data_IF_157094189044
#
_entry.id   IF_157094189044
#
_cell.length_a   1.000
_cell.length_b   1.000
_cell.length_c   1.000
_cell.angle_alpha   90.00
_cell.angle_beta   90.00
_cell.angle_gamma   90.00
#
_symmetry.space_group_name_H-M   'P 1'
#
loop_
_entity.id
_entity.type
_entity.pdbx_description
1 polymer ?
#
# COMPACT_ATOMS: atom_id res chain seq x y z
N UNK A 1 -13.14 -42.97 -29.02
CA UNK A 1 -12.50 -41.85 -29.62
C UNK A 1 -12.27 -40.48 -28.54
N UNK A 2 -11.49 -40.76 -27.87
CA UNK A 2 -11.23 -38.95 -26.66
C UNK A 2 -11.32 -38.10 -28.17
N UNK A 3 -12.19 -37.07 -27.79
CA UNK A 3 -11.77 -35.64 -28.28
C UNK A 3 -10.81 -35.30 -28.28
N UNK A 4 -9.91 -34.74 -29.14
CA UNK A 4 -8.71 -34.13 -28.74
C UNK A 4 -8.67 -32.66 -27.93
N UNK A 5 -7.61 -32.96 -26.72
CA UNK A 5 -8.00 -31.52 -25.79
C UNK A 5 -7.58 -30.11 -26.33
N UNK A 6 -8.73 -29.72 -26.58
CA UNK A 6 -8.35 -28.50 -27.27
C UNK A 6 -6.98 -27.18 -26.62
N UNK A 7 -6.59 -26.94 -27.67
CA UNK A 7 -4.90 -26.01 -27.13
C UNK A 7 -6.28 -24.92 -26.97
N UNK A 8 -6.18 -23.98 -25.65
CA UNK A 8 -6.75 -23.04 -25.17
C UNK A 8 -5.67 -22.09 -25.04
N UNK A 9 -5.79 -21.11 -25.62
CA UNK A 9 -4.84 -19.72 -25.76
C UNK A 9 -5.83 -18.21 -25.35
N UNK A 10 -5.08 -17.71 -24.17
CA UNK A 10 -5.91 -16.41 -24.01
C UNK A 10 -4.97 -15.70 -23.06
N UNK A 11 -5.24 -14.21 -23.46
CA UNK A 11 -4.71 -12.86 -22.86
C UNK A 11 -5.13 -12.65 -21.73
N UNK A 12 -3.69 -12.39 -21.01
CA UNK A 12 -3.97 -11.76 -19.10
C UNK A 12 -3.33 -10.94 -18.81
N UNK A 13 -3.36 -9.34 -18.57
CA UNK A 13 -2.34 -8.70 -18.08
C UNK A 13 -2.32 -8.80 -15.94
N UNK A 14 -1.34 -8.85 -15.62
CA UNK A 14 -1.07 -9.36 -14.36
C UNK A 14 -0.95 -8.21 -13.38
N UNK A 15 -2.62 -7.57 -14.00
CA UNK A 15 -1.95 -6.36 -12.52
C UNK A 15 -3.64 -6.29 -12.36
N UNK A 16 -3.77 -5.60 -10.83
CA UNK A 16 -5.43 -5.80 -10.39
C UNK A 16 -6.46 -4.42 -10.81
N UNK A 17 -6.07 -3.67 -11.22
CA UNK A 17 -6.93 -2.83 -12.09
C UNK A 17 -7.90 -3.15 -13.43
N UNK A 18 -8.30 -4.37 -13.24
CA UNK A 18 -8.95 -4.59 -14.64
C UNK A 18 -9.95 -3.79 -15.47
N UNK A 19 -10.82 -2.91 -14.63
CA UNK A 19 -11.81 -2.19 -14.99
C UNK A 19 -11.29 -1.06 -15.40
N UNK A 20 -9.91 -0.51 -15.17
CA UNK A 20 -9.42 0.97 -15.54
C UNK A 20 -8.33 0.83 -16.64
N UNK A 21 -9.24 1.26 -17.77
CA UNK A 21 -8.38 1.04 -19.21
C UNK A 21 -6.70 1.96 -19.03
N UNK A 22 -6.84 2.96 -18.36
CA UNK A 22 -5.56 4.08 -18.18
C UNK A 22 -4.52 2.98 -17.20
N UNK A 23 -4.99 2.35 -16.14
CA UNK A 23 -3.73 1.35 -15.42
C UNK A 23 -3.73 0.07 -16.99
N UNK A 24 -4.51 -0.49 -17.96
CA UNK A 24 -4.26 -1.71 -18.27
C UNK A 24 -3.65 -1.16 -19.51
N UNK A 25 -3.51 -0.09 -20.07
CA UNK A 25 -2.69 0.40 -21.31
C UNK A 25 -0.97 0.28 -20.80
N UNK A 26 -1.01 0.63 -19.48
CA UNK A 26 0.19 0.67 -18.77
C UNK A 26 0.98 -1.10 -19.16
N UNK A 27 0.36 -1.66 -18.73
CA UNK A 27 0.33 -3.06 -18.36
C UNK A 27 0.30 -4.36 -19.76
N UNK A 28 1.54 -4.73 -19.59
CA UNK A 28 2.07 -5.67 -21.12
C UNK A 28 0.90 -7.35 -20.88
N UNK A 29 0.69 -7.78 -21.79
CA UNK A 29 -0.32 -8.64 -22.49
C UNK A 29 0.86 -10.26 -22.16
N UNK A 30 0.10 -11.16 -21.54
CA UNK A 30 0.64 -12.42 -21.08
C UNK A 30 -0.22 -13.14 -21.96
N UNK A 31 0.78 -14.40 -22.86
CA UNK A 31 -0.18 -15.75 -23.38
C UNK A 31 -0.58 -16.57 -22.28
N UNK A 32 -1.45 -17.32 -22.21
CA UNK A 32 -1.65 -18.49 -21.11
C UNK A 32 -1.80 -19.51 -22.71
N UNK A 33 -1.57 -20.56 -22.61
CA UNK A 33 -1.43 -21.45 -23.30
C UNK A 33 -1.53 -22.86 -22.72
N UNK A 34 -2.63 -23.74 -22.83
CA UNK A 34 -2.47 -25.08 -22.32
C UNK A 34 -2.39 -25.72 -23.53
N UNK A 35 -0.96 -26.95 -23.62
CA UNK A 35 -0.81 -27.62 -23.74
C UNK A 35 -1.28 -29.19 -23.88
N UNK A 36 -1.98 -30.18 -24.89
CA UNK A 36 -2.15 -30.94 -24.54
C UNK A 36 -1.51 -32.41 -24.14
N UNK A 37 -0.27 -32.16 -24.16
CA UNK A 37 1.49 -33.48 -23.99
C UNK A 37 2.07 -33.12 -23.34
N UNK A 38 2.04 -33.65 -21.93
CA UNK A 38 3.86 -33.18 -20.98
C UNK A 38 4.55 -33.08 -21.76
N UNK A 39 4.96 -33.52 -22.61
CA UNK A 39 6.43 -33.82 -23.64
C UNK A 39 6.40 -32.53 -23.94
N UNK A 40 5.49 -31.56 -24.45
CA UNK A 40 5.98 -30.30 -24.48
C UNK A 40 6.32 -29.02 -23.38
N UNK A 41 6.76 -29.90 -22.24
CA UNK A 41 7.23 -29.24 -20.75
C UNK A 41 8.19 -29.63 -20.58
N UNK A 42 9.20 -30.67 -21.67
CA UNK A 42 10.08 -31.34 -21.41
C UNK A 42 11.23 -30.24 -21.65
N UNK A 43 11.00 -28.83 -22.19
CA UNK A 43 12.09 -27.99 -22.60
C UNK A 43 12.47 -27.18 -21.72
N UNK A 44 12.57 -27.17 -20.39
CA UNK A 44 12.88 -26.43 -19.21
C UNK A 44 14.60 -26.55 -19.29
N UNK A 45 15.40 -24.76 -19.72
CA UNK A 45 16.51 -25.08 -19.34
C UNK A 45 16.49 -24.89 -17.53
N UNK A 46 15.63 -24.24 -17.11
CA UNK A 46 15.79 -23.92 -15.08
C UNK A 46 14.17 -24.39 -14.78
N UNK A 47 14.48 -25.90 -14.22
CA UNK A 47 13.39 -26.29 -13.02
C UNK A 47 13.18 -26.16 -11.80
N UNK A 48 12.33 -25.16 -10.96
CA UNK A 48 11.86 -25.20 -10.14
C UNK A 48 11.08 -25.86 -8.98
N UNK A 49 11.37 -25.80 -7.37
CA UNK A 49 10.30 -27.13 -6.93
C UNK A 49 9.69 -26.39 -6.20
N UNK A 50 9.29 -24.47 -6.23
CA UNK A 50 8.46 -24.20 -5.50
C UNK A 50 7.45 -23.16 -6.44
N UNK A 51 6.22 -22.99 -6.14
CA UNK A 51 4.80 -22.11 -7.43
C UNK A 51 5.89 -20.95 -7.13
N UNK A 52 4.92 -20.44 -8.02
CA UNK A 52 5.29 -19.03 -8.78
C UNK A 52 4.03 -18.32 -8.58
N UNK A 53 4.26 -16.94 -8.82
CA UNK A 53 3.53 -15.54 -8.90
C UNK A 53 3.80 -14.75 -9.45
N UNK A 54 3.10 -14.52 -10.47
CA UNK A 54 3.46 -13.57 -12.03
C UNK A 54 2.81 -12.41 -11.65
N UNK A 55 3.22 -11.05 -11.34
CA UNK A 55 2.59 -10.07 -11.42
C UNK A 55 3.10 -8.79 -12.25
N UNK A 56 2.78 -7.62 -12.62
CA UNK A 56 3.27 -6.88 -13.20
C UNK A 56 3.66 -5.54 -12.54
N UNK A 57 4.57 -4.50 -12.68
CA UNK A 57 4.78 -3.78 -11.67
C UNK A 57 4.72 -2.41 -12.84
N UNK A 58 3.72 -2.57 -14.28
CA UNK A 58 3.15 -1.62 -14.86
C UNK A 58 1.95 -0.96 -14.08
N UNK A 59 1.03 -0.12 -14.81
CA UNK A 59 -0.20 0.55 -14.28
C UNK A 59 0.29 1.54 -13.55
N UNK A 60 -0.05 1.67 -11.88
CA UNK A 60 -0.23 3.12 -11.31
C UNK A 60 1.40 2.66 -10.12
N UNK A 61 2.16 1.75 -10.67
CA UNK A 61 3.12 1.56 -9.74
C UNK A 61 3.83 3.15 -9.63
N UNK A 62 4.62 3.32 -8.37
CA UNK A 62 5.54 4.56 -8.22
C UNK A 62 4.55 5.55 -7.49
N UNK A 63 3.36 5.49 -8.09
CA UNK A 63 2.16 6.24 -6.56
C UNK A 63 2.16 5.15 -5.55
N UNK A 64 2.37 6.02 -4.61
CA UNK A 64 2.44 5.48 -3.24
C UNK A 64 1.23 4.71 -2.12
N UNK A 65 0.12 5.32 -2.71
CA UNK A 65 -1.47 4.80 -2.59
C UNK A 65 -1.09 3.40 -3.22
N UNK A 66 -1.02 3.38 -4.82
CA UNK A 66 -1.28 2.59 -5.54
C UNK A 66 0.06 1.34 -5.60
N UNK A 67 0.91 2.02 -5.10
CA UNK A 67 2.00 0.72 -4.74
C UNK A 67 1.78 0.16 -3.59
N UNK A 68 0.59 0.51 -2.44
CA UNK A 68 0.00 -0.22 -0.79
C UNK A 68 -1.05 -1.29 -1.61
N UNK A 69 -2.37 -0.20 -2.45
CA UNK A 69 -3.03 -0.90 -2.55
C UNK A 69 -3.31 -2.09 -3.68
N UNK A 70 -2.43 -1.72 -4.97
CA UNK A 70 -2.57 -2.34 -6.06
C UNK A 70 -1.81 -3.45 -6.02
N UNK A 71 -0.33 -3.37 -5.21
CA UNK A 71 0.42 -4.14 -5.39
C UNK A 71 1.28 -5.03 -4.10
N UNK A 72 1.60 -4.10 -3.03
CA UNK A 72 2.10 -4.48 -1.86
C UNK A 72 0.99 -5.83 -1.08
N UNK A 73 0.09 -4.59 -1.12
CA UNK A 73 -1.02 -5.89 0.47
C UNK A 73 -1.75 -6.99 -0.82
N UNK A 74 -2.09 -7.06 -2.28
CA UNK A 74 -2.57 -7.76 -2.84
C UNK A 74 -1.10 -8.78 -3.03
N UNK A 75 0.09 -8.59 -3.16
CA UNK A 75 1.00 -9.71 -3.11
C UNK A 75 1.25 -10.23 -1.69
N UNK A 76 0.94 -9.44 -0.63
CA UNK A 76 1.13 -10.61 0.27
C UNK A 76 -0.43 -11.23 0.75
N UNK A 77 -1.79 -10.77 0.27
CA UNK A 77 -2.30 -11.51 0.42
C UNK A 77 -2.16 -12.89 -0.33
N UNK A 78 -1.73 -12.68 -1.10
CA UNK A 78 -1.77 -13.75 -2.89
C UNK A 78 -0.07 -14.63 -2.15
N UNK A 79 0.59 -14.38 -1.74
CA UNK A 79 2.29 -15.48 -1.11
C UNK A 79 1.77 -15.64 0.36
N UNK A 80 1.07 -15.23 1.08
CA UNK A 80 1.00 -15.31 2.10
C UNK A 80 0.89 -16.87 2.82
N UNK A 81 -0.17 -17.85 2.05
CA UNK A 81 -0.05 -19.26 2.19
C UNK A 81 1.37 -20.10 2.05
N UNK A 82 2.39 -19.46 1.12
CA UNK A 82 2.96 -20.11 1.15
C UNK A 82 4.62 -19.75 1.75
N UNK A 83 4.56 -19.34 3.19
CA UNK A 83 5.19 -19.12 4.04
C UNK A 83 6.84 -18.79 3.35
N UNK A 84 6.85 -18.26 2.55
CA UNK A 84 8.10 -17.75 1.45
C UNK A 84 8.34 -18.45 0.80
N UNK A 85 7.84 -19.44 0.29
CA UNK A 85 8.52 -21.36 -0.71
C UNK A 85 7.48 -20.75 -1.65
N UNK A 86 7.49 -19.44 -2.62
CA UNK A 86 7.12 -19.14 -3.32
C UNK A 86 8.35 -17.79 -4.21
N UNK A 87 8.12 -18.16 -5.85
CA UNK A 87 9.21 -17.25 -6.17
C UNK A 87 8.21 -16.07 -7.13
N UNK A 88 8.72 -14.69 -7.13
CA UNK A 88 8.33 -13.66 -7.53
C UNK A 88 8.55 -13.84 -9.41
N UNK A 89 7.67 -13.63 -9.97
CA UNK A 89 7.76 -13.58 -11.39
C UNK A 89 6.98 -12.00 -11.79
N UNK A 90 8.14 -11.42 -12.25
CA UNK A 90 7.66 -9.96 -12.91
C UNK A 90 8.13 -9.32 -13.67
N UNK A 91 6.76 -8.51 -14.37
CA UNK A 91 6.95 -8.37 -15.66
C UNK A 91 6.75 -6.58 -15.53
N UNK A 92 6.68 -5.88 -16.41
CA UNK A 92 6.92 -4.33 -16.78
C UNK A 92 7.57 -3.85 -15.70
N UNK A 93 8.76 -4.32 -15.67
CA UNK A 93 9.79 -4.14 -14.26
C UNK A 93 10.33 -2.73 -13.63
N UNK A 94 10.46 -2.93 -12.42
CA UNK A 94 10.78 -1.16 -12.22
C UNK A 94 11.91 -1.49 -11.22
N UNK A 95 13.03 -1.55 -11.62
CA UNK A 95 13.84 -1.81 -10.54
C UNK A 95 14.22 -1.44 -8.91
N UNK A 96 13.99 0.60 -9.17
CA UNK A 96 13.98 1.19 -8.62
C UNK A 96 12.47 1.21 -7.55
N UNK A 97 11.54 0.57 -7.71
CA UNK A 97 10.48 -0.11 -7.18
C UNK A 97 10.50 -1.47 -6.16
N UNK A 98 11.53 -2.59 -6.85
CA UNK A 98 12.05 -3.71 -6.34
C UNK A 98 12.61 -2.87 -4.92
N UNK A 99 13.98 -1.98 -5.43
CA UNK A 99 14.73 -1.75 -4.23
C UNK A 99 13.82 -0.86 -3.40
N UNK A 100 12.90 0.00 -3.37
CA UNK A 100 11.65 0.30 -2.62
C UNK A 100 11.46 -0.45 -1.45
N UNK A 101 11.02 -1.36 -1.89
CA UNK A 101 10.12 -2.59 -1.32
C UNK A 101 10.94 -3.74 -0.77
N UNK A 102 12.19 -4.06 -1.42
CA UNK A 102 13.23 -4.80 -0.91
C UNK A 102 12.92 -5.52 0.39
N UNK A 103 12.72 -4.97 1.40
CA UNK A 103 12.85 -5.32 2.38
C UNK A 103 11.24 -6.25 2.90
N UNK A 104 10.30 -5.83 2.24
CA UNK A 104 9.03 -6.84 2.11
C UNK A 104 8.72 -7.94 1.19
N UNK A 105 9.83 -7.57 0.26
CA UNK A 105 9.72 -8.69 -0.67
C UNK A 105 10.56 -9.85 -0.08
N UNK A 106 11.44 -9.92 0.52
CA UNK A 106 12.37 -10.86 1.13
C UNK A 106 12.20 -11.39 2.39
N UNK A 107 10.69 -10.85 2.92
CA UNK A 107 10.01 -11.35 3.72
C UNK A 107 9.11 -12.01 3.29
N UNK A 108 8.50 -11.93 2.01
CA UNK A 108 7.69 -12.58 1.42
C UNK A 108 8.02 -13.65 0.51
N UNK A 109 9.18 -13.89 -0.07
CA UNK A 109 9.77 -14.70 -0.49
C UNK A 109 11.14 -15.31 -0.25
N UNK A 110 11.74 -16.44 -0.04
CA UNK A 110 12.82 -16.78 0.29
C UNK A 110 13.81 -16.75 -1.16
N UNK A 111 13.22 -16.79 -2.72
CA UNK A 111 13.77 -16.93 -3.60
C UNK A 111 13.71 -15.27 -4.27
N UNK A 112 14.88 -15.45 -5.18
CA UNK A 112 15.35 -13.93 -6.09
C UNK A 112 13.91 -14.22 -7.18
N UNK A 113 13.69 -12.78 -7.12
CA UNK A 113 13.14 -12.16 -8.24
C UNK A 113 13.41 -12.41 -9.48
N UNK A 114 12.35 -12.97 -10.49
CA UNK A 114 12.86 -13.19 -11.53
C UNK A 114 12.31 -12.10 -12.71
N UNK A 115 12.72 -10.98 -13.38
CA UNK A 115 12.42 -10.08 -14.57
C UNK A 115 11.76 -10.84 -15.02
N UNK A 116 11.16 -11.11 -15.91
CA UNK A 116 10.33 -11.59 -17.11
C UNK A 116 10.92 -11.19 -18.22
N UNK A 117 10.85 -9.84 -18.15
CA UNK A 117 11.18 -8.70 -19.12
C UNK A 117 12.35 -8.92 -19.68
N UNK A 118 13.52 -9.56 -19.08
CA UNK A 118 14.87 -9.61 -19.48
C UNK A 118 14.91 -11.35 -19.69
N UNK A 119 14.30 -12.16 -19.47
CA UNK A 119 14.49 -13.29 -18.96
C UNK A 119 14.93 -14.27 -20.61
N UNK A 120 16.01 -14.98 -20.77
CA UNK A 120 16.32 -15.56 -21.97
C UNK A 120 15.69 -17.17 -21.65
N UNK A 121 16.27 -17.48 -20.47
CA UNK A 121 16.09 -19.23 -20.08
C UNK A 121 14.48 -19.02 -20.08
N UNK A 122 14.09 -20.99 -20.32
CA UNK A 122 12.81 -21.76 -19.96
C UNK A 122 12.38 -21.56 -18.69
N UNK A 123 11.66 -21.40 -17.72
CA UNK A 123 11.34 -21.33 -16.22
C UNK A 123 10.31 -22.33 -16.38
N UNK A 124 10.06 -23.56 -16.01
CA UNK A 124 9.52 -24.42 -15.34
C UNK A 124 9.15 -24.72 -13.88
N UNK A 125 7.71 -24.59 -13.19
CA UNK A 125 7.38 -24.52 -11.66
C UNK A 125 6.36 -25.48 -11.70
N UNK A 126 5.90 -26.09 -10.67
CA UNK A 126 5.25 -27.04 -10.27
C UNK A 126 3.80 -26.04 -10.59
N UNK A 127 3.21 -25.17 -10.03
CA UNK A 127 2.30 -24.40 -10.65
C UNK A 127 2.54 -22.33 -10.57
N UNK A 128 1.52 -21.77 -11.24
CA UNK A 128 1.80 -20.46 -11.36
C UNK A 128 0.71 -19.55 -11.12
N UNK A 129 0.59 -19.05 -10.38
CA UNK A 129 -0.26 -17.93 -9.96
C UNK A 129 -0.33 -16.33 -10.77
N UNK A 130 -1.40 -16.49 -11.95
CA UNK A 130 -1.19 -15.21 -12.74
C UNK A 130 -2.22 -13.78 -12.04
N UNK A 131 -1.47 -13.00 -11.70
CA UNK A 131 -1.82 -11.96 -11.23
C UNK A 131 -1.71 -11.87 -9.75
N UNK A 132 -2.36 -10.84 -8.92
CA UNK A 132 -2.85 -10.64 -7.83
C UNK A 132 -4.04 -10.55 -6.93
N UNK A 133 -4.24 -11.37 -5.72
CA UNK A 133 -5.60 -11.50 -5.35
C UNK A 133 -5.81 -9.93 -4.55
N UNK A 134 -7.18 -9.14 -5.20
CA UNK A 134 -7.36 -7.94 -4.68
C UNK A 134 -8.59 -7.85 -3.67
N UNK A 135 -8.92 -7.33 -2.92
CA UNK A 135 -10.12 -7.41 -2.15
C UNK A 135 -10.84 -6.05 -2.14
N UNK A 136 -10.51 -5.33 -1.67
CA UNK A 136 -10.42 -3.43 -1.62
C UNK A 136 -9.30 -2.84 -1.44
N UNK A 137 -9.61 -1.22 -1.51
CA UNK A 137 -8.70 -0.36 -1.34
C UNK A 137 -8.12 -0.60 -0.37
N UNK A 138 -7.03 -0.66 -0.23
CA UNK A 138 -5.89 -0.24 0.70
C UNK A 138 -6.85 -1.19 2.09
N UNK A 139 -6.76 -2.78 1.80
CA UNK A 139 -7.22 -3.29 2.83
C UNK A 139 -7.81 -4.99 2.01
N UNK A 140 -7.21 -5.52 3.36
CA UNK A 140 -7.86 -7.18 3.24
C UNK A 140 -9.55 -7.28 3.77
N UNK A 141 -9.99 -7.67 2.47
CA UNK A 141 -11.38 -8.39 2.99
C UNK A 141 -11.34 -9.60 4.00
N UNK A 142 -11.89 -9.94 5.18
CA UNK A 142 -11.11 -11.39 5.54
C UNK A 142 -12.19 -12.68 5.19
N UNK A 143 -13.53 -11.78 4.75
CA UNK A 143 -14.41 -13.03 4.08
C UNK A 143 -13.76 -13.55 2.92
N UNK A 144 -13.11 -12.89 2.04
CA UNK A 144 -12.63 -13.21 0.84
C UNK A 144 -11.22 -13.68 1.04
N UNK A 145 -10.15 -13.67 2.39
CA UNK A 145 -9.10 -14.51 2.38
C UNK A 145 -9.25 -16.06 2.68
N UNK A 146 -8.40 -16.74 1.91
CA UNK A 146 -8.73 -18.36 2.39
C UNK A 146 -8.10 -18.15 3.74
N UNK A 147 -7.30 -17.48 4.03
CA UNK A 147 -6.21 -17.73 5.76
C UNK A 147 -6.87 -16.78 6.60
N UNK A 148 -8.15 -16.76 6.67
CA UNK A 148 -8.80 -15.59 7.37
C UNK A 148 -7.73 -14.21 7.62
N UNK A 149 -7.00 -13.55 6.55
CA UNK A 149 -5.77 -12.82 7.04
C UNK A 149 -6.93 -11.41 7.09
N UNK A 150 -6.18 -10.57 7.93
CA UNK A 150 -6.71 -8.94 8.28
C UNK A 150 -5.67 -8.15 7.75
N UNK A 151 -6.72 -6.54 8.06
CA UNK A 151 -5.16 -5.50 8.03
C UNK A 151 -4.47 -5.21 8.95
N UNK A 152 -4.84 -6.48 10.11
CA UNK A 152 -3.71 -6.04 11.23
C UNK A 152 -2.66 -7.17 11.45
N UNK A 153 -3.21 -8.33 10.74
CA UNK A 153 -2.08 -9.53 10.18
C UNK A 153 -0.81 -8.47 9.16
N UNK A 154 -1.13 -8.02 8.14
CA UNK A 154 -0.33 -7.31 7.04
C UNK A 154 0.22 -6.07 8.19
N UNK A 155 -0.16 -5.36 9.41
CA UNK A 155 0.34 -4.78 9.94
C UNK A 155 1.32 -5.52 10.74
N UNK A 156 0.85 -6.51 11.30
CA UNK A 156 1.92 -6.79 12.34
C UNK A 156 3.31 -7.70 11.07
N UNK A 157 2.98 -8.10 9.83
CA UNK A 157 3.93 -8.38 9.00
C UNK A 157 5.20 -7.08 8.76
N UNK A 158 4.61 -6.25 8.69
CA UNK A 158 5.18 -4.88 8.08
C UNK A 158 6.04 -4.33 9.34
N UNK A 159 5.42 -4.52 10.59
CA UNK A 159 6.07 -4.17 12.23
C UNK A 159 6.92 -5.25 12.13
N UNK A 160 7.26 -6.75 11.69
CA UNK A 160 8.44 -7.50 12.12
C UNK A 160 9.39 -6.87 10.99
N UNK A 161 9.00 -6.80 9.62
CA UNK A 161 9.75 -6.57 8.56
C UNK A 161 10.73 -5.17 8.65
N UNK A 162 9.99 -4.27 9.91
CA UNK A 162 11.06 -3.29 9.34
C UNK A 162 11.87 -3.14 11.07
N UNK A 163 11.35 -4.27 11.83
CA UNK A 163 11.75 -4.10 13.36
C UNK A 163 10.68 -2.79 14.08
N UNK A 164 9.60 -3.05 14.10
CA UNK A 164 9.09 -1.74 14.74
C UNK A 164 8.67 -2.28 16.07
N UNK A 165 9.17 -1.12 17.00
CA UNK A 165 8.68 -1.10 18.16
C UNK A 165 7.54 -0.98 18.27
N UNK A 166 7.07 -2.58 19.57
CA UNK A 166 5.59 -2.19 19.87
C UNK A 166 5.01 -1.21 20.50
N UNK A 167 4.10 -0.39 20.37
CA UNK A 167 3.47 1.11 20.95
C UNK A 167 2.91 0.76 22.13
N UNK A 168 3.33 -0.20 22.89
CA UNK A 168 2.75 -0.55 24.13
C UNK A 168 3.17 0.71 25.31
N UNK A 169 3.59 1.79 24.96
CA UNK A 169 3.67 2.69 25.94
C UNK A 169 3.00 4.29 25.38
N UNK A 170 1.96 4.20 25.23
CA UNK A 170 1.43 5.86 25.78
C UNK A 170 2.19 5.79 27.13
N UNK A 171 3.81 6.32 26.85
CA UNK A 171 4.35 7.03 28.19
C UNK A 171 3.17 7.89 28.62
N UNK A 172 2.74 7.28 29.82
CA UNK A 172 1.67 8.50 30.49
C UNK A 172 2.37 9.64 31.17
N UNK A 173 3.46 10.00 30.66
CA UNK A 173 4.32 11.30 30.65
C UNK A 173 4.59 12.06 29.78
N UNK A 174 4.51 11.65 28.86
CA UNK A 174 5.15 12.15 27.65
C UNK A 174 4.00 12.94 26.85
N UNK A 175 4.63 13.90 26.12
CA UNK A 175 3.24 14.86 24.77
C UNK A 175 2.84 13.40 23.71
N UNK A 176 2.22 13.75 23.41
CA UNK A 176 1.85 12.85 22.30
C UNK A 176 2.56 13.04 20.85
N UNK A 177 2.70 12.36 20.45
CA UNK A 177 3.45 12.75 19.06
C UNK A 177 2.88 12.63 17.58
N UNK A 178 2.73 13.82 17.18
CA UNK A 178 2.16 14.58 15.88
C UNK A 178 2.65 14.22 14.91
N UNK A 179 2.98 13.40 13.47
CA UNK A 179 3.60 13.45 12.39
C UNK A 179 2.58 14.15 11.10
N UNK A 180 2.79 15.09 10.77
CA UNK A 180 2.21 15.80 9.64
C UNK A 180 3.13 15.25 8.51
N UNK A 181 2.39 14.63 7.26
CA UNK A 181 2.76 14.36 5.92
C UNK A 181 3.08 15.85 5.09
N UNK A 182 3.90 15.90 4.76
CA UNK A 182 3.68 17.10 3.90
C UNK A 182 4.29 16.63 2.61
N UNK A 183 4.40 17.41 1.89
CA UNK A 183 4.56 16.95 0.13
C UNK A 183 5.08 18.61 -0.50
N UNK A 184 5.90 18.19 -1.61
CA UNK A 184 6.31 19.38 -2.36
C UNK A 184 5.65 19.79 -3.45
N UNK A 185 5.02 18.71 -3.89
CA UNK A 185 4.21 19.19 -5.06
C UNK A 185 3.29 19.54 -5.39
N UNK A 186 2.10 18.07 -5.53
CA UNK A 186 0.90 18.54 -5.32
C UNK A 186 0.00 18.56 -4.17
N UNK A 187 -1.05 19.10 -3.90
CA UNK A 187 -1.86 19.21 -2.44
C UNK A 187 -0.99 19.21 -1.38
N UNK A 188 -0.17 20.90 -1.25
CA UNK A 188 0.74 20.93 -0.45
C UNK A 188 0.57 21.91 0.89
N UNK A 189 1.21 21.69 2.00
CA UNK A 189 0.26 22.82 2.86
C UNK A 189 1.19 24.05 2.59
N UNK A 190 0.84 24.73 2.37
CA UNK A 190 1.66 26.64 2.65
C UNK A 190 2.28 26.85 4.08
N UNK A 191 1.47 26.57 4.90
CA UNK A 191 1.67 27.23 6.15
C UNK A 191 1.84 26.06 7.09
N UNK A 192 2.99 25.30 6.39
CA UNK A 192 3.28 24.33 7.62
C UNK A 192 3.96 24.47 8.52
N UNK A 193 4.80 25.65 9.17
CA UNK A 193 5.67 26.34 9.75
C UNK A 193 4.50 26.63 10.77
N UNK A 194 3.44 27.16 10.56
CA UNK A 194 2.53 27.62 11.53
C UNK A 194 1.51 26.70 11.90
N UNK A 195 1.14 25.40 11.16
CA UNK A 195 0.44 24.17 11.73
C UNK A 195 1.48 23.56 12.96
N UNK A 196 2.55 23.57 12.52
CA UNK A 196 3.61 23.16 13.42
C UNK A 196 3.95 23.61 14.55
N UNK A 197 3.82 24.91 14.53
CA UNK A 197 4.05 25.86 15.68
C UNK A 197 2.46 25.46 16.69
N UNK A 198 1.17 25.76 15.94
CA UNK A 198 0.24 25.83 16.90
C UNK A 198 0.23 24.25 17.40
N UNK A 199 -0.28 23.21 16.75
CA UNK A 199 0.23 21.45 17.29
C UNK A 199 1.36 21.41 17.99
N UNK A 200 2.18 22.27 18.39
CA UNK A 200 2.96 22.45 19.29
C UNK A 200 2.69 22.84 20.49
N UNK A 201 2.14 24.15 20.66
CA UNK A 201 0.95 25.01 21.63
C UNK A 201 -0.21 24.01 22.32
N UNK A 202 -0.54 23.25 21.21
CA UNK A 202 -1.61 22.40 21.49
C UNK A 202 -0.51 21.15 22.48
N UNK A 203 0.14 21.63 22.53
CA UNK A 203 1.11 19.95 23.68
C UNK A 203 1.93 18.62 22.71
N UNK A 204 1.05 18.97 21.50
CA UNK A 204 2.18 17.88 20.31
C UNK A 204 3.57 17.88 20.32
N UNK A 205 4.14 16.77 20.31
CA UNK A 205 5.93 16.84 20.27
C UNK A 205 5.91 16.40 18.29
N UNK A 206 6.07 17.30 17.38
CA UNK A 206 5.36 17.40 16.57
C UNK A 206 6.39 17.46 15.38
N UNK A 207 6.85 16.47 14.57
CA UNK A 207 7.56 16.32 13.28
C UNK A 207 6.65 16.42 11.72
N UNK A 208 7.97 16.47 11.24
CA UNK A 208 7.12 16.65 9.84
C UNK A 208 8.04 15.82 8.93
N UNK A 209 7.14 14.66 7.85
CA UNK A 209 7.50 13.91 7.56
C UNK A 209 7.55 14.83 5.63
N UNK A 210 8.49 14.03 5.07
CA UNK A 210 8.47 14.14 3.62
C UNK A 210 8.44 12.74 2.94
N UNK A 211 7.59 11.46 3.00
CA UNK A 211 7.97 10.39 2.51
C UNK A 211 8.55 9.83 1.26
N UNK A 212 8.69 10.50 0.30
CA UNK A 212 9.22 10.68 -0.99
C UNK A 212 10.67 10.92 -1.09
N UNK A 213 11.50 11.40 0.20
CA UNK A 213 12.76 11.78 0.34
C UNK A 213 13.64 10.70 1.18
N UNK A 214 12.93 10.25 1.82
CA UNK A 214 13.57 9.31 2.83
C UNK A 214 13.13 7.74 2.71
N UNK A 215 14.13 6.63 2.67
CA UNK A 215 13.77 5.35 2.35
C UNK A 215 12.41 4.92 3.47
N UNK A 216 11.70 3.79 3.04
CA UNK A 216 11.00 3.14 3.39
C UNK A 216 10.53 2.78 4.85
N UNK A 217 11.71 2.20 5.56
CA UNK A 217 12.81 1.67 6.59
C UNK A 217 12.21 2.73 7.72
N UNK A 218 12.60 4.38 6.89
CA UNK A 218 13.07 5.20 8.46
C UNK A 218 11.59 6.44 7.98
N UNK A 219 10.96 6.08 6.95
CA UNK A 219 9.35 6.53 6.84
C UNK A 219 8.74 5.40 7.89
N UNK A 220 8.95 4.44 8.16
CA UNK A 220 8.04 3.03 8.94
C UNK A 220 8.09 3.69 10.45
N UNK A 221 9.47 3.43 10.89
CA UNK A 221 10.18 4.01 12.30
C UNK A 221 9.95 5.57 12.65
N UNK A 222 10.02 6.30 11.83
CA UNK A 222 9.32 8.03 11.89
C UNK A 222 7.68 7.39 12.34
N UNK A 223 6.94 7.22 11.55
CA UNK A 223 5.33 7.03 11.55
C UNK A 223 4.95 5.56 12.81
N UNK A 224 5.61 5.00 13.09
CA UNK A 224 5.48 4.41 13.87
C UNK A 224 5.99 4.57 15.48
N UNK A 225 6.14 5.88 15.49
CA UNK A 225 6.99 6.38 17.05
C UNK A 225 6.08 7.39 17.07
N UNK A 226 4.51 7.86 16.35
CA UNK A 226 3.97 9.08 16.44
C UNK A 226 2.23 8.34 16.97
N UNK A 227 1.79 9.25 17.64
CA UNK A 227 0.35 8.87 18.28
C UNK A 227 -0.76 9.85 17.33
N UNK A 228 -0.18 10.35 16.30
CA UNK A 228 -1.21 11.28 15.38
C UNK A 228 -0.45 10.98 14.39
N UNK A 229 -1.02 10.78 12.98
CA UNK A 229 -0.50 11.16 11.64
C UNK A 229 -1.68 12.17 11.06
N UNK A 230 -1.13 13.55 10.35
CA UNK A 230 -1.83 14.45 9.72
C UNK A 230 -1.72 14.67 8.67
N UNK A 231 -2.47 14.36 7.18
CA UNK A 231 -1.83 14.88 6.06
C UNK A 231 -3.41 15.55 5.54
N UNK A 232 -2.99 15.18 4.12
CA UNK A 232 -4.11 15.85 3.00
C UNK A 232 -4.16 14.74 2.22
N UNK A 233 -5.27 14.48 1.72
CA UNK A 233 -6.37 13.37 1.44
C UNK A 233 -5.42 13.16 -0.04
N UNK A 234 -4.62 12.15 0.10
CA UNK A 234 -3.73 11.28 -1.19
C UNK A 234 -2.51 10.86 -0.31
N UNK A 235 -1.73 10.02 -1.73
CA UNK A 235 -1.04 9.18 -1.43
C UNK A 235 0.11 9.13 -0.01
N UNK A 236 0.25 10.10 0.39
CA UNK A 236 0.89 10.04 1.60
C UNK A 236 0.32 9.57 2.96
N UNK A 237 -1.22 9.72 2.97
CA UNK A 237 -1.85 8.92 3.92
C UNK A 237 -1.75 7.90 4.31
N UNK A 238 -1.69 6.93 2.99
CA UNK A 238 -0.92 5.55 3.14
C UNK A 238 0.39 4.86 4.23
N UNK A 239 0.79 5.90 4.72
CA UNK A 239 1.62 5.87 5.70
C UNK A 239 1.23 5.58 7.07
N UNK A 240 -0.67 5.86 7.52
CA UNK A 240 -1.19 5.17 8.35
C UNK A 240 -1.17 3.79 8.38
N UNK A 241 -0.29 2.77 7.37
CA UNK A 241 -0.31 1.42 7.55
C UNK A 241 0.91 1.24 8.49
N UNK A 242 1.66 2.12 8.79
CA UNK A 242 3.14 1.64 10.07
C UNK A 242 2.43 2.35 11.11
N UNK A 243 1.55 3.14 11.90
CA UNK A 243 1.16 3.64 12.74
C UNK A 243 1.23 2.67 13.74
N UNK A 244 1.29 2.59 15.05
CA UNK A 244 0.78 2.16 16.15
C UNK A 244 -0.63 1.91 16.11
N UNK A 245 -1.09 0.78 17.15
CA UNK A 245 -2.84 0.51 17.34
C UNK A 245 -3.25 1.41 18.45
N UNK A 246 -4.48 1.74 18.18
CA UNK A 246 -5.29 3.10 18.02
C UNK A 246 -4.58 4.34 18.04
N UNK A 247 -3.63 4.64 17.11
CA UNK A 247 -3.08 5.86 16.87
C UNK A 247 -4.49 6.42 15.93
N UNK A 248 -4.32 7.79 15.73
CA UNK A 248 -5.18 8.91 15.21
C UNK A 248 -5.02 9.28 13.78
N UNK A 249 -5.64 9.56 13.25
CA UNK A 249 -5.71 9.65 11.90
C UNK A 249 -6.62 10.98 11.16
N UNK A 250 -5.59 11.66 10.92
CA UNK A 250 -6.27 12.92 10.68
C UNK A 250 -6.46 13.56 8.90
N UNK A 251 -7.15 12.96 8.50
CA UNK A 251 -7.25 13.07 7.29
C UNK A 251 -7.65 14.53 7.00
N UNK A 252 -7.06 15.51 6.07
CA UNK A 252 -7.46 16.59 5.50
C UNK A 252 -8.18 16.40 4.32
N UNK A 253 -9.16 16.85 4.14
CA UNK A 253 -10.17 16.81 3.05
C UNK A 253 -10.50 18.40 1.76
N UNK A 254 -9.59 18.66 0.76
CA UNK A 254 -9.67 19.30 -0.10
C UNK A 254 -11.34 19.50 -0.75
N UNK A 255 -11.27 20.76 -0.58
CA UNK A 255 -12.56 20.80 -1.26
C UNK A 255 -13.41 20.62 -2.64
N UNK A 256 -14.63 20.15 -2.60
CA UNK A 256 -15.01 19.44 -3.88
C UNK A 256 -15.92 18.04 -3.79
N UNK A 257 -16.94 18.21 -2.91
CA UNK A 257 -17.69 16.80 -2.15
C UNK A 257 -16.92 15.63 -3.09
N UNK A 258 -15.57 15.42 -2.08
CA UNK A 258 -15.11 13.96 -2.34
C UNK A 258 -15.08 13.28 -1.19
N UNK A 259 -15.95 13.38 -0.02
CA UNK A 259 -15.75 12.91 1.27
C UNK A 259 -16.63 11.18 0.93
N UNK A 260 -17.12 10.76 0.17
CA UNK A 260 -17.05 9.20 -0.13
C UNK A 260 -16.08 8.98 -0.65
N UNK A 261 -15.36 9.43 -1.36
CA UNK A 261 -13.96 8.48 -1.96
C UNK A 261 -12.87 8.49 -0.38
N UNK A 262 -13.09 10.01 0.11
CA UNK A 262 -12.17 10.13 1.17
C UNK A 262 -12.46 8.78 2.39
N UNK A 263 -13.60 8.90 2.64
CA UNK A 263 -14.43 7.47 3.27
C UNK A 263 -14.00 6.26 2.79
N UNK A 264 -13.46 5.62 1.40
CA UNK A 264 -13.74 4.36 1.03
C UNK A 264 -11.83 4.53 1.30
N UNK A 265 -11.08 5.35 0.40
CA UNK A 265 -10.01 5.20 0.51
C UNK A 265 -8.97 5.03 1.75
N UNK A 266 -9.33 5.78 2.38
CA UNK A 266 -8.46 6.19 3.92
C UNK A 266 -9.37 6.17 4.80
N UNK A 267 -10.48 6.40 5.13
CA UNK A 267 -11.75 6.42 6.24
C UNK A 267 -11.98 4.45 6.57
N UNK A 268 -12.29 3.83 5.57
CA UNK A 268 -12.90 2.23 6.32
C UNK A 268 -11.36 1.89 6.39
N UNK A 269 -10.14 2.26 5.33
CA UNK A 269 -8.78 1.39 5.45
C UNK A 269 -8.54 2.04 7.17
N UNK A 270 -8.50 2.92 7.89
CA UNK A 270 -8.13 3.06 8.84
C UNK A 270 -8.53 2.55 10.42
N UNK A 271 -10.10 2.41 9.89
CA UNK A 271 -10.73 1.42 11.06
C UNK A 271 -10.61 0.06 10.81
N UNK A 272 -10.67 -0.41 9.88
CA UNK A 272 -9.60 -2.02 9.48
C UNK A 272 -8.77 -2.60 10.09
N UNK A 273 -7.40 -1.05 10.37
CA UNK A 273 -6.38 -1.14 10.75
C UNK A 273 -6.49 -0.68 11.83
N UNK A 274 -7.35 -0.75 12.63
CA UNK A 274 -7.52 -0.74 14.22
C UNK A 274 -7.16 1.08 14.70
N UNK A 275 -7.19 1.76 13.78
CA UNK A 275 -6.89 3.21 13.85
C UNK A 275 -7.62 4.08 14.40
N UNK A 276 -7.87 4.74 14.70
CA UNK A 276 -9.19 6.11 15.51
C UNK A 276 -8.73 6.95 14.23
N UNK A 277 -10.03 7.12 13.69
CA UNK A 277 -10.11 8.33 12.42
C UNK A 277 -11.50 9.47 12.71
N UNK A 278 -11.10 10.47 12.58
CA UNK A 278 -11.98 11.98 12.32
C UNK A 278 -12.20 11.75 11.01
N UNK A 279 -13.15 11.25 10.25
CA UNK A 279 -13.60 11.83 8.79
C UNK A 279 -14.04 13.48 8.61
N UNK A 280 -14.75 13.78 9.92
CA UNK A 280 -15.45 15.16 10.13
C UNK A 280 -14.63 16.78 9.82
N UNK A 281 -13.12 16.05 9.83
CA UNK A 281 -12.34 17.83 10.27
C UNK A 281 -13.26 18.71 9.22
N UNK A 282 -13.85 18.47 7.89
CA UNK A 282 -13.53 18.92 6.32
C UNK A 282 -15.23 18.91 5.85
N UNK A 283 -16.22 19.16 6.64
CA UNK A 283 -17.09 19.02 5.81
C UNK A 283 -18.23 20.43 6.90
N UNK A 284 -18.71 21.24 5.99
CA UNK A 284 -19.37 21.86 7.07
C UNK A 284 -19.67 22.41 8.39
N UNK A 285 -18.64 23.93 8.08
CA UNK A 285 -19.12 24.64 9.29
C UNK A 285 -19.91 24.53 10.42
N UNK A 286 -19.73 23.61 11.24
CA UNK A 286 -20.39 23.29 12.95
C UNK A 286 -19.28 23.64 13.51
N UNK A 287 -19.67 24.61 14.66
CA UNK A 287 -18.83 25.19 15.84
C UNK A 287 -18.68 24.56 16.66
N UNK A 288 -17.14 24.45 17.15
CA UNK A 288 -16.17 24.22 17.79
C UNK A 288 -15.81 24.89 18.48
N UNK A 289 -15.18 25.13 20.09
CA UNK A 289 -14.12 26.49 20.28
C UNK A 289 -12.76 26.31 20.13
N UNK A 290 -12.21 26.93 18.93
CA UNK A 290 -10.26 27.26 18.92
C UNK A 290 -9.96 27.00 17.71
N UNK A 291 -9.41 27.85 16.87
CA UNK A 291 -9.23 28.08 15.72
C UNK A 291 -7.82 28.08 15.11
N UNK A 292 -7.00 26.74 14.26
CA UNK A 292 -6.33 26.83 13.36
C UNK A 292 -6.33 26.74 11.98
N UNK A 293 -5.29 27.65 11.35
CA UNK A 293 -5.25 28.49 10.15
C UNK A 293 -4.64 27.41 9.26
N UNK A 294 -5.31 26.78 8.14
CA UNK A 294 -4.60 25.71 7.81
C UNK A 294 -5.04 26.40 6.26
N UNK A 295 -3.71 26.73 5.85
CA UNK A 295 -3.60 27.65 4.33
C UNK A 295 -3.04 26.23 3.04
N UNK A 296 -3.80 26.21 1.67
CA UNK A 296 -3.74 25.62 0.75
C UNK A 296 -3.08 26.41 -0.18
N UNK A 297 -2.11 26.46 -1.04
CA UNK A 297 -1.86 26.67 -2.46
C UNK A 297 -3.04 27.09 -3.16
N UNK A 298 -4.34 27.13 -2.96
CA UNK A 298 -5.26 27.05 -4.00
C UNK A 298 -6.33 27.50 -3.21
N UNK A 299 -6.49 28.15 -2.11
CA UNK A 299 -7.01 29.66 -1.19
C UNK A 299 -6.92 28.99 0.42
N UNK A 300 -7.23 30.31 1.52
CA UNK A 300 -7.22 30.22 2.61
C UNK A 300 -8.52 29.17 3.18
N UNK A 301 -8.11 28.43 4.12
CA UNK A 301 -9.28 27.85 4.80
C UNK A 301 -9.02 28.26 6.31
N UNK A 302 -9.99 28.41 7.47
CA UNK A 302 -10.38 28.77 9.22
C UNK A 302 -10.29 27.13 9.22
N UNK A 303 -9.84 26.87 10.28
CA UNK A 303 -9.91 25.47 10.65
C UNK A 303 -10.71 25.65 12.60
N UNK A 304 -11.32 24.87 13.03
CA UNK A 304 -11.40 24.54 14.28
C UNK A 304 -11.51 23.34 14.56
N UNK A 305 -10.31 23.48 16.21
CA UNK A 305 -10.07 22.08 16.56
C UNK A 305 -10.59 21.65 17.35
N UNK A 306 -10.32 20.45 18.13
CA UNK A 306 -11.19 19.40 18.94
C UNK A 306 -9.78 18.97 19.88
N UNK A 307 -10.24 19.40 21.41
CA UNK A 307 -9.91 19.21 22.38
C UNK A 307 -10.09 16.88 22.29
#
# INVERSE_FOLDING_TARGET
MGTPARNISYVVKPYIRKDNPVAMDLVKNWSVTSVASQTEFLHCDLVQSVPAILFSLGGFSGNHFHDFSDLVIPLYTTSKQFNGEVQFLVTDNKPWWITKFQAILRNLSRYDIVDLDTQEKIHCYPSIIIGLKFHKELGIDQSKSQDQLSMNDFRQFLRSTYSLKMGNTIRIHNKPRLVIISRRKSRSFTNINEITRMAGSLGYDVVTAEPNMTGLSSVAQTVNSCDVLMGIHGAGLTNMVFLPDKAIVIQIVPLGSIDGLCREYFGKPARAMNLRTNLNACTNGRHFKGSLLVCFRQKPFKFQGII
#
